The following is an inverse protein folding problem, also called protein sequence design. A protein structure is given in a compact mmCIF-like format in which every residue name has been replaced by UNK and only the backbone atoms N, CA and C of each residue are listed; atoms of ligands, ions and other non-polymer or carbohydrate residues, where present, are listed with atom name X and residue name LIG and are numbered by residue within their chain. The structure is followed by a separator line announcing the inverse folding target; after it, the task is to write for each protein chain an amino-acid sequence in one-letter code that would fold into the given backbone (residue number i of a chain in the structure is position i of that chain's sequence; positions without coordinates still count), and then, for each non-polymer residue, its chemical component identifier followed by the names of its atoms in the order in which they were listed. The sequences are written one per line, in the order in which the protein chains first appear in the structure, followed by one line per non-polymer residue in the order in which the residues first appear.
data_IF_421237982209
#
_entry.id   IF_421237982209
#
_cell.length_a   1.000
_cell.length_b   1.000
_cell.length_c   1.000
_cell.angle_alpha   90.00
_cell.angle_beta   90.00
_cell.angle_gamma   90.00
#
_symmetry.space_group_name_H-M   'P 1'
#
loop_
_entity.id
_entity.type
_entity.pdbx_description
1 polymer ?
#
# COMPACT_ATOMS: atom_id res chain seq x y z
N UNK A 1 14.81 5.05 -7.86
CA UNK A 1 14.45 6.47 -7.41
C UNK A 1 12.65 6.85 -6.80
N UNK A 2 12.25 6.59 -5.78
CA UNK A 2 10.80 6.72 -5.58
C UNK A 2 10.75 7.88 -4.33
N UNK A 3 11.27 7.78 -2.92
CA UNK A 3 11.56 9.13 -2.79
C UNK A 3 11.83 10.15 -2.77
N UNK A 4 10.82 10.91 -1.70
CA UNK A 4 10.43 12.78 -2.39
C UNK A 4 10.91 13.34 -1.32
N UNK A 5 11.06 14.49 -0.84
CA UNK A 5 10.96 15.41 -0.09
C UNK A 5 10.12 15.42 0.94
N UNK A 6 8.56 14.86 0.25
CA UNK A 6 7.81 14.74 1.67
C UNK A 6 7.62 13.38 1.64
N UNK A 7 8.21 12.72 1.34
CA UNK A 7 8.07 11.21 1.49
C UNK A 7 8.91 10.56 1.13
N UNK A 8 10.15 10.17 2.79
CA UNK A 8 11.77 9.73 2.59
C UNK A 8 11.51 8.30 2.31
N UNK A 9 10.58 7.18 2.82
CA UNK A 9 10.39 5.54 2.62
C UNK A 9 9.00 5.50 1.69
N UNK A 10 8.71 6.21 0.52
CA UNK A 10 7.67 5.99 -0.28
C UNK A 10 7.98 4.34 -0.60
N UNK A 11 6.57 3.69 -0.42
CA UNK A 11 6.51 2.33 -0.45
C UNK A 11 6.15 2.36 -2.24
N UNK A 12 6.00 0.61 -2.73
CA UNK A 12 4.82 0.95 -4.24
C UNK A 12 4.70 -1.08 -4.52
N UNK A 13 3.38 -0.68 -4.91
CA UNK A 13 2.50 -1.82 -5.06
C UNK A 13 3.05 -2.11 -6.89
N UNK A 14 2.83 -3.14 -7.67
CA UNK A 14 3.15 -3.00 -9.23
C UNK A 14 2.22 -4.57 -9.24
N UNK A 15 1.65 -4.46 -10.59
CA UNK A 15 0.63 -5.65 -10.79
C UNK A 15 0.88 -5.63 -12.41
N UNK A 16 0.97 -6.72 -12.99
CA UNK A 16 1.19 -6.85 -14.42
C UNK A 16 -0.12 -7.97 -14.52
N UNK A 17 -1.20 -7.21 -15.51
CA UNK A 17 -2.30 -8.13 -16.40
C UNK A 17 -2.06 -8.54 -17.93
N UNK A 18 -1.95 -9.78 -18.39
CA UNK A 18 -2.22 -9.79 -19.53
C UNK A 18 -3.43 -10.80 -19.87
N UNK A 19 -3.63 -10.44 -21.38
CA UNK A 19 -4.86 -10.74 -21.78
C UNK A 19 -5.28 -11.00 -23.25
N UNK A 20 -5.78 -12.16 -24.19
CA UNK A 20 -5.59 -12.11 -25.40
C UNK A 20 -6.93 -11.99 -26.30
N UNK A 21 -6.91 -11.32 -26.65
CA UNK A 21 -8.37 -11.14 -27.69
C UNK A 21 -8.22 -9.29 -27.82
N UNK A 22 -9.48 -9.08 -28.35
CA UNK A 22 -9.18 -7.12 -28.33
C UNK A 22 -8.85 -6.74 -27.03
N UNK A 23 -7.95 -5.50 -27.39
CA UNK A 23 -7.51 -4.59 -26.18
C UNK A 23 -8.52 -3.80 -26.24
N UNK A 24 -9.89 -3.84 -25.85
CA UNK A 24 -11.20 -3.52 -25.39
C UNK A 24 -12.19 -4.14 -24.51
N UNK A 25 -11.53 -5.67 -24.52
CA UNK A 25 -12.21 -6.37 -24.07
C UNK A 25 -12.40 -6.57 -22.26
N UNK A 26 -11.50 -5.59 -21.77
CA UNK A 26 -11.45 -4.89 -20.64
C UNK A 26 -11.21 -3.69 -20.59
N UNK A 27 -11.76 -2.81 -19.55
CA UNK A 27 -11.86 -1.23 -19.24
C UNK A 27 -10.45 -1.12 -18.52
N UNK A 28 -9.93 -0.22 -18.14
CA UNK A 28 -8.84 0.16 -17.45
C UNK A 28 -9.49 0.23 -15.96
N UNK A 29 -9.85 0.39 -15.39
CA UNK A 29 -10.75 0.37 -14.10
C UNK A 29 -11.37 -1.20 -13.82
N UNK A 30 -11.85 -1.80 -14.36
CA UNK A 30 -12.02 -2.88 -14.36
C UNK A 30 -10.37 -3.88 -14.23
N UNK A 31 -9.21 -3.89 -14.67
CA UNK A 31 -7.87 -4.42 -14.37
C UNK A 31 -7.72 -3.55 -12.78
N UNK A 32 -7.67 -2.50 -13.12
CA UNK A 32 -7.14 -1.56 -12.09
C UNK A 32 -7.77 -2.34 -10.56
N UNK A 33 -9.29 -2.33 -10.86
CA UNK A 33 -10.00 -2.72 -9.59
C UNK A 33 -9.82 -4.61 -8.84
N UNK A 34 -9.48 -5.21 -10.34
CA UNK A 34 -9.45 -6.41 -9.69
C UNK A 34 -7.87 -6.37 -9.45
N UNK A 35 -6.66 -5.62 -9.90
CA UNK A 35 -5.44 -5.73 -9.51
C UNK A 35 -5.54 -5.27 -7.91
N UNK A 36 -6.12 -4.39 -7.72
CA UNK A 36 -6.00 -3.88 -6.19
C UNK A 36 -7.32 -4.78 -5.37
N UNK A 37 -7.35 -5.70 -5.77
CA UNK A 37 -8.65 -6.37 -4.91
C UNK A 37 -7.66 -8.13 -4.70
N UNK A 38 -6.58 -8.09 -5.72
CA UNK A 38 -5.58 -9.07 -5.54
C UNK A 38 -5.04 -8.68 -4.47
N UNK A 39 -4.19 -7.34 -4.52
CA UNK A 39 -3.77 -6.65 -3.45
C UNK A 39 -4.33 -6.98 -1.78
N UNK A 40 -5.49 -6.87 -1.42
CA UNK A 40 -6.09 -6.95 -0.60
C UNK A 40 -6.00 -8.91 -0.06
N UNK A 41 -6.41 -9.71 -1.12
CA UNK A 41 -6.36 -11.04 -1.05
C UNK A 41 -5.32 -11.45 -0.42
N UNK A 42 -3.67 -10.67 -0.39
CA UNK A 42 -2.86 -11.34 0.26
C UNK A 42 -3.20 -11.15 2.18
N UNK A 43 -4.19 -10.81 2.39
CA UNK A 43 -5.00 -10.24 3.69
C UNK A 43 -4.53 -11.79 4.61
N UNK A 44 -4.68 -13.12 3.68
CA UNK A 44 -4.96 -14.20 4.63
C UNK A 44 -3.41 -14.90 4.80
N UNK A 45 -2.65 -14.43 4.29
CA UNK A 45 -1.46 -14.54 4.46
C UNK A 45 -0.48 -13.49 5.92
N UNK A 46 -1.45 -12.11 6.10
CA UNK A 46 -1.22 -11.63 7.54
C UNK A 46 -1.60 -12.24 8.69
N UNK A 47 -0.48 -12.24 9.28
CA UNK A 47 -0.53 -12.72 10.80
C UNK A 47 -0.52 -11.41 11.80
N UNK A 48 -1.39 -11.51 13.30
CA UNK A 48 -0.79 -10.09 14.31
C UNK A 48 0.46 -10.04 14.50
N UNK A 49 1.54 -10.91 14.64
CA UNK A 49 2.69 -10.63 14.42
C UNK A 49 3.40 -10.23 13.41
N UNK A 50 3.04 -10.21 12.23
CA UNK A 50 3.90 -9.15 11.11
C UNK A 50 3.18 -7.87 11.37
N UNK A 51 2.13 -7.65 11.35
CA UNK A 51 1.18 -6.20 11.77
C UNK A 51 1.80 -5.84 12.72
N UNK A 52 1.87 -6.33 13.44
CA UNK A 52 2.33 -5.63 14.80
C UNK A 52 4.11 -5.58 15.28
N UNK A 53 5.03 -5.96 13.88
CA UNK A 53 6.30 -5.63 14.14
C UNK A 53 6.93 -6.67 12.59
N UNK A 54 6.78 -5.71 11.37
CA UNK A 54 7.32 -6.24 10.07
C UNK A 54 8.57 -6.93 10.06
N UNK A 55 8.78 -8.47 9.83
CA UNK A 55 9.82 -8.98 9.82
C UNK A 55 10.89 -8.89 8.91
N UNK A 56 12.18 -9.05 9.11
CA UNK A 56 13.55 -8.55 7.91
C UNK A 56 13.14 -9.71 6.71
N UNK A 57 12.71 -11.14 7.26
CA UNK A 57 11.93 -12.02 5.95
C UNK A 57 11.33 -12.74 6.43
N UNK A 58 10.49 -12.86 5.58
CA UNK A 58 9.13 -13.32 5.15
C UNK A 58 8.85 -14.62 4.91
N UNK A 59 8.52 -15.66 5.11
CA UNK A 59 7.83 -17.08 4.80
C UNK A 59 7.56 -17.42 3.54
N UNK A 60 6.29 -16.05 3.52
CA UNK A 60 5.62 -15.62 2.02
C UNK A 60 5.72 -14.32 1.46
N UNK A 61 6.32 -13.67 0.72
CA UNK A 61 6.24 -12.59 -0.12
C UNK A 61 4.72 -11.38 -0.19
N UNK A 62 3.91 -12.56 -0.30
CA UNK A 62 2.54 -12.71 -0.54
C UNK A 62 1.72 -12.35 0.30
N UNK A 63 2.32 -11.03 1.01
CA UNK A 63 1.42 -10.14 2.01
C UNK A 63 1.70 -9.07 2.14
N UNK A 64 3.43 -8.80 1.76
CA UNK A 64 3.92 -7.31 1.43
C UNK A 64 2.63 -6.56 0.63
N UNK A 65 1.65 -6.50 -0.45
CA UNK A 65 0.99 -5.58 -1.39
C UNK A 65 -0.56 -5.40 -0.50
N UNK A 66 -0.35 -6.62 0.17
CA UNK A 66 -1.59 -5.93 1.58
C UNK A 66 -0.96 -4.45 2.20
N UNK A 67 -0.05 -4.89 3.01
CA UNK A 67 0.60 -4.27 4.35
C UNK A 67 1.08 -3.00 3.65
N UNK A 68 1.70 -2.45 2.56
CA UNK A 68 1.52 -1.81 2.07
C UNK A 68 0.45 -0.72 2.21
N UNK A 69 -0.51 -1.77 1.27
CA UNK A 69 -1.74 -0.74 1.22
C UNK A 69 -2.61 -0.24 2.20
N UNK A 70 -2.38 -0.92 3.53
CA UNK A 70 -3.07 -0.60 4.83
C UNK A 70 -2.22 0.30 5.53
N UNK A 71 -0.92 0.21 5.73
CA UNK A 71 -0.15 0.55 6.47
C UNK A 71 -0.38 2.49 6.74
N UNK A 72 -0.36 2.47 8.39
CA UNK A 72 -1.25 3.41 8.65
C UNK A 72 -0.52 4.85 8.47
N UNK A 73 0.78 4.49 8.03
CA UNK A 73 1.89 5.99 7.55
C UNK A 73 1.42 6.20 6.18
N UNK A 74 0.51 5.70 5.50
CA UNK A 74 0.08 5.86 4.28
C UNK A 74 -0.89 6.72 3.99
N UNK A 75 -0.67 8.26 4.15
CA UNK A 75 -1.24 9.27 4.25
C UNK A 75 -1.77 9.48 2.23
N UNK A 76 -0.73 8.97 1.69
CA UNK A 76 -0.93 9.38 0.04
C UNK A 76 -0.37 8.09 -1.29
N UNK A 77 -1.37 8.04 -1.87
CA UNK A 77 -1.29 7.07 -3.21
C UNK A 77 -1.59 7.85 -4.84
N UNK A 78 -0.06 7.60 -5.32
CA UNK A 78 -0.13 7.83 -6.38
C UNK A 78 0.08 6.72 -7.77
N UNK A 79 -0.72 6.58 -8.85
CA UNK A 79 -0.62 5.19 -9.72
C UNK A 79 -0.51 5.96 -11.12
N UNK A 80 0.16 4.92 -11.72
CA UNK A 80 0.44 5.31 -13.20
C UNK A 80 -0.10 3.72 -13.92
N UNK A 81 -0.32 3.74 -15.12
CA UNK A 81 -0.80 2.95 -15.36
C UNK A 81 -0.19 3.01 -17.45
N UNK A 82 0.01 1.81 -17.74
CA UNK A 82 0.54 1.92 -19.69
C UNK A 82 0.38 0.01 -20.07
N UNK A 83 -0.83 0.86 -20.95
CA UNK A 83 -1.36 -0.67 -21.80
C UNK A 83 -0.49 -0.43 -23.13
N UNK A 84 -0.16 -1.96 -23.29
CA UNK A 84 0.50 -2.42 -25.19
C UNK A 84 0.19 -3.98 -25.24
N UNK A 85 -0.13 -4.01 -26.56
CA UNK A 85 0.07 -4.90 -26.96
C UNK A 85 1.81 -5.49 -27.32
N UNK A 86 2.07 -7.03 -27.19
CA UNK A 86 3.35 -7.54 -27.45
C UNK A 86 2.58 -9.28 -27.26
N UNK A 87 3.30 -9.48 -28.55
CA UNK A 87 3.45 -11.03 -28.59
C UNK A 87 1.79 -11.45 -28.25
N UNK A 88 1.50 -11.26 -29.17
CA UNK A 88 -0.42 -11.41 -29.57
C UNK A 88 -1.26 -11.32 -27.93
N UNK A 89 -0.60 -10.28 -27.11
CA UNK A 89 -1.01 -10.60 -25.79
C UNK A 89 -1.16 -9.01 -25.63
N UNK A 90 -2.36 -8.72 -24.80
CA UNK A 90 -2.40 -7.29 -24.47
C UNK A 90 -1.84 -7.27 -22.52
N UNK A 91 -1.14 -6.35 -22.66
CA UNK A 91 -0.52 -6.04 -20.99
C UNK A 91 -1.22 -4.65 -20.89
N UNK A 92 -1.25 -4.89 -19.18
CA UNK A 92 -1.57 -3.78 -18.69
C UNK A 92 -0.68 -3.77 -16.97
N UNK A 93 0.27 -3.02 -17.26
CA UNK A 93 1.12 -2.45 -16.12
C UNK A 93 0.67 -1.29 -15.29
N UNK A 94 0.39 -2.11 -14.34
CA UNK A 94 -0.07 -0.89 -12.68
C UNK A 94 0.99 -0.63 -12.27
N UNK A 95 1.23 0.63 -11.42
CA UNK A 95 2.59 0.72 -10.62
C UNK A 95 1.63 1.66 -9.46
N UNK A 96 2.02 1.58 -7.97
CA UNK A 96 0.72 2.20 -6.98
C UNK A 96 2.41 2.95 -6.17
N UNK A 97 2.77 3.72 -6.06
CA UNK A 97 3.48 4.29 -4.70
C UNK A 97 3.07 5.35 -3.85
N UNK A 98 3.47 4.49 -2.76
CA UNK A 98 2.54 5.20 -1.32
C UNK A 98 3.83 5.97 -0.51
N UNK A 99 2.66 6.75 0.17
CA UNK A 99 3.52 7.79 1.29
C UNK A 99 5.13 6.69 1.40
N UNK A 100 4.78 5.24 2.32
CA UNK A 100 5.68 5.20 2.95
C UNK A 100 5.67 3.15 2.67
N UNK A 101 6.85 2.49 2.78
CA UNK A 101 7.05 1.34 2.77
C UNK A 101 6.47 1.08 4.11
N UNK A 102 6.73 -0.90 4.01
CA UNK A 102 6.54 -1.39 5.42
C UNK A 102 8.32 -1.70 5.91
N UNK A 103 8.20 -0.93 6.99
CA UNK A 103 9.66 -0.96 7.76
C UNK A 103 10.10 -1.98 8.44
N UNK A 104 10.89 -2.74 8.59
CA UNK A 104 11.48 -3.78 9.24
C UNK A 104 11.08 -3.37 11.07
N UNK A 105 11.12 -3.88 11.78
CA UNK A 105 11.33 -3.78 13.17
C UNK A 105 9.48 -2.86 13.77
N UNK A 106 9.07 -2.53 12.62
CA UNK A 106 7.88 -1.31 12.96
C UNK A 106 6.65 -2.10 12.40
N UNK A 107 5.18 -1.88 13.22
CA UNK A 107 4.31 -2.21 13.23
C UNK A 107 3.87 -1.61 11.80
N UNK A 108 2.78 -2.27 10.83
CA UNK A 108 2.32 -1.95 9.67
C UNK A 108 0.84 -0.93 10.16
N UNK A 109 0.72 -1.14 11.39
CA UNK A 109 -0.32 -0.38 11.89
C UNK A 109 -0.38 -0.23 13.57
N UNK A 110 -0.82 0.72 14.30
CA UNK A 110 -0.56 0.62 15.92
C UNK A 110 -2.04 -0.47 16.16
N UNK A 111 -1.66 -1.71 17.31
CA UNK A 111 -2.70 -2.22 18.27
C UNK A 111 -3.42 -1.31 18.99
N UNK A 112 -4.68 -1.42 18.98
CA UNK A 112 -5.60 -0.89 19.76
C UNK A 112 -6.63 -1.55 20.42
N UNK A 113 -7.50 -1.10 21.27
CA UNK A 113 -8.65 -2.02 21.86
C UNK A 113 -9.48 -1.57 20.88
N UNK A 114 -9.55 0.08 20.86
CA UNK A 114 -10.73 0.86 19.83
C UNK A 114 -9.80 1.70 18.74
N UNK A 115 -10.43 1.36 17.36
CA UNK A 115 -10.42 2.27 16.33
C UNK A 115 -9.90 3.64 16.67
N UNK A 116 -9.00 4.39 16.10
CA UNK A 116 -8.73 5.62 16.17
C UNK A 116 -8.26 6.62 17.67
N UNK A 117 -7.90 5.72 18.82
CA UNK A 117 -7.46 6.12 19.93
C UNK A 117 -6.46 6.41 20.03
N UNK A 118 -5.42 6.10 18.59
CA UNK A 118 -3.72 6.58 18.34
C UNK A 118 -3.69 7.47 17.53
N UNK A 119 -5.00 8.29 17.42
CA UNK A 119 -5.00 9.83 16.54
C UNK A 119 -4.77 11.15 17.04
N UNK A 120 -3.60 11.88 16.38
CA UNK A 120 -2.84 12.88 17.34
C UNK A 120 -3.50 14.06 16.70
N UNK A 121 -4.02 14.12 15.64
CA UNK A 121 -5.04 14.97 15.22
C UNK A 121 -6.06 15.43 15.73
N UNK A 122 -6.49 17.03 16.28
CA UNK A 122 -7.71 17.45 16.99
C UNK A 122 -9.10 16.56 16.84
N UNK A 123 -9.08 16.36 15.32
CA UNK A 123 -10.46 15.70 15.04
C UNK A 123 -10.73 14.57 15.04
N UNK A 124 -9.62 13.50 15.64
CA UNK A 124 -9.57 12.30 15.96
C UNK A 124 -9.94 11.46 14.27
N UNK A 125 -11.32 10.81 14.72
CA UNK A 125 -11.89 10.04 13.89
C UNK A 125 -12.43 10.71 12.53
N UNK A 126 -12.26 10.19 11.47
CA UNK A 126 -13.35 10.71 10.09
C UNK A 126 -14.59 10.74 10.34
N UNK A 127 -15.56 11.41 9.68
CA UNK A 127 -17.00 11.65 9.81
C UNK A 127 -17.10 10.41 8.81
N UNK A 128 -16.76 10.21 7.64
CA UNK A 128 -17.25 9.28 6.61
C UNK A 128 -17.03 7.65 6.80
N UNK A 129 -15.30 8.12 7.65
CA UNK A 129 -14.53 6.81 8.19
C UNK A 129 -14.33 6.92 9.33
N UNK A 130 -15.28 6.45 10.30
CA UNK A 130 -15.24 6.20 11.83
C UNK A 130 -14.33 5.66 12.29
N UNK A 131 -13.71 4.13 11.59
CA UNK A 131 -12.44 3.62 12.16
C UNK A 131 -11.06 4.30 11.91
N UNK A 132 -11.18 5.25 10.58
CA UNK A 132 -9.79 5.78 10.40
C UNK A 132 -9.44 7.19 10.97
N UNK A 133 -8.11 7.71 10.77
CA UNK A 133 -8.13 9.12 12.00
C UNK A 133 -8.61 10.35 10.24
N UNK A 134 -8.39 11.30 10.62
CA UNK A 134 -9.11 12.51 9.71
C UNK A 134 -8.15 12.88 9.17
N UNK A 135 -8.26 13.32 7.37
CA UNK A 135 -7.50 13.35 6.46
C UNK A 135 -6.12 13.88 6.54
N UNK A 136 -6.03 14.80 7.89
CA UNK A 136 -4.09 15.57 7.92
C UNK A 136 -3.86 15.13 9.19
N UNK A 137 -4.30 13.88 9.28
CA UNK A 137 -3.36 13.17 10.69
C UNK A 137 -1.90 13.31 10.45
N UNK A 138 -1.30 13.20 11.79
CA UNK A 138 0.74 13.57 11.55
C UNK A 138 0.95 11.85 11.83
N UNK A 139 1.91 11.92 10.75
CA UNK A 139 2.96 10.38 10.47
C UNK A 139 4.28 11.21 9.95
N UNK A 140 4.62 12.55 10.08
CA UNK A 140 6.21 13.01 9.91
C UNK A 140 6.76 12.31 8.52
N UNK A 141 6.31 11.78 7.35
CA UNK A 141 6.14 11.06 6.43
C UNK A 141 7.80 11.01 5.81
N UNK A 142 8.02 12.89 5.69
CA UNK A 142 9.58 13.10 5.38
C UNK A 142 10.54 13.55 6.07
N UNK A 143 10.53 12.51 7.33
CA UNK A 143 11.82 12.29 8.62
C UNK A 143 12.36 11.13 8.16
N UNK A 144 13.57 11.29 7.83
CA UNK A 144 14.72 10.40 7.49
C UNK A 144 15.09 10.23 9.18
N UNK A 145 15.53 8.98 9.48
CA UNK A 145 15.48 8.59 10.50
C UNK A 145 16.46 7.09 9.95
N UNK A 146 18.16 7.41 11.14
CA UNK A 146 19.14 6.37 10.42
C UNK A 146 18.79 5.27 10.73
N UNK A 147 19.33 4.57 10.03
CA UNK A 147 19.46 2.99 10.44
C UNK A 147 18.34 2.14 10.21
N UNK A 148 16.83 3.38 9.87
CA UNK A 148 15.55 2.53 8.95
C UNK A 148 16.04 2.00 7.71
N UNK A 149 15.64 0.25 8.21
CA UNK A 149 15.53 -0.72 7.06
C UNK A 149 14.12 -0.77 6.48
N UNK A 150 14.38 -0.68 5.23
CA UNK A 150 13.06 -0.79 4.30
C UNK A 150 12.63 -2.25 3.44
N UNK A 151 11.70 -2.77 3.81
CA UNK A 151 11.07 -4.12 3.15
C UNK A 151 11.14 -4.51 1.62
#
# INVERSE_FOLDING_TARGET
CRSTERFAYAGQNNAIFHYSGAQSEYTDSEIIKEQIENWFAERLNASPEILASFPEELPNKAVTKFTIAVAEKNTHVGCAAVRFSRDFYNHFVLTCNFATSNIVGQPVYTPGEKSTTGCKNRYGAAFDYPNLCYAKEIYDNEKVVEGTQLF
#
